data_IF_226964020491
#
_entry.id   IF_226964020491
#
_cell.length_a   1.000
_cell.length_b   1.000
_cell.length_c   1.000
_cell.angle_alpha   90.00
_cell.angle_beta   90.00
_cell.angle_gamma   90.00
#
_symmetry.space_group_name_H-M   'P 1'
#
loop_
_entity.id
_entity.type
_entity.pdbx_description
1 polymer ?
#
# COMPACT_ATOMS: atom_id res chain seq x y z
N UNK A 1 12.22 15.24 8.45
CA UNK A 1 10.75 14.49 8.67
C UNK A 1 9.85 15.67 7.83
N UNK A 2 10.34 17.00 7.64
CA UNK A 2 9.15 17.89 6.18
C UNK A 2 9.16 17.31 4.74
N UNK A 3 10.64 17.39 4.71
CA UNK A 3 10.90 17.13 3.17
C UNK A 3 10.59 15.70 2.80
N UNK A 4 10.87 14.98 3.05
CA UNK A 4 9.83 13.71 2.67
C UNK A 4 8.46 13.28 2.50
N UNK A 5 7.89 14.21 3.67
CA UNK A 5 6.10 14.48 3.08
C UNK A 5 5.95 15.44 2.09
N UNK A 6 6.61 15.74 1.43
CA UNK A 6 6.35 16.83 0.53
C UNK A 6 6.71 16.48 -0.85
N UNK A 7 7.69 15.58 -0.75
CA UNK A 7 8.31 14.70 -2.06
C UNK A 7 7.08 13.42 -2.39
N UNK A 8 6.81 12.84 -1.27
CA UNK A 8 5.76 12.14 -1.35
C UNK A 8 4.10 12.82 -2.02
N UNK A 9 3.63 13.90 -1.63
CA UNK A 9 2.92 14.65 -2.28
C UNK A 9 2.73 14.75 -3.66
N UNK A 10 4.27 14.84 -4.42
CA UNK A 10 4.51 15.02 -5.75
C UNK A 10 4.35 14.15 -6.48
N UNK A 11 4.45 12.62 -6.36
CA UNK A 11 4.90 11.55 -6.76
C UNK A 11 3.67 10.62 -6.89
N UNK A 12 2.49 10.90 -6.15
CA UNK A 12 1.37 10.24 -6.34
C UNK A 12 0.18 11.13 -6.62
N UNK A 13 0.60 12.45 -6.85
CA UNK A 13 -1.11 13.33 -7.15
C UNK A 13 -0.89 14.03 -5.56
N UNK A 14 -0.92 13.76 -4.32
CA UNK A 14 -1.03 14.34 -2.72
C UNK A 14 -1.65 13.48 -2.42
N UNK A 15 -2.23 12.14 -2.92
CA UNK A 15 -3.23 11.28 -2.49
C UNK A 15 -3.29 10.81 -1.05
N UNK A 16 -3.98 11.35 -0.15
CA UNK A 16 -3.97 10.71 1.12
C UNK A 16 -4.41 9.76 0.97
N UNK A 17 -3.89 8.48 1.82
CA UNK A 17 -4.04 7.04 1.96
C UNK A 17 -3.03 6.13 2.60
N UNK A 18 -3.26 4.54 2.09
CA UNK A 18 -2.26 4.12 2.52
C UNK A 18 -1.62 3.66 1.08
N UNK A 19 0.06 3.43 1.48
CA UNK A 19 0.71 2.67 0.58
C UNK A 19 1.68 1.53 0.88
N UNK A 20 2.08 0.76 -0.19
CA UNK A 20 2.51 -0.78 0.40
C UNK A 20 4.14 -0.48 -0.61
N UNK A 21 5.08 -0.32 0.02
CA UNK A 21 6.35 -0.13 -0.19
C UNK A 21 7.15 -1.30 -0.25
N UNK A 22 7.37 -2.03 -1.68
CA UNK A 22 8.20 -3.29 -1.90
C UNK A 22 9.36 -3.12 -2.04
N UNK A 23 10.15 -3.08 -0.96
CA UNK A 23 11.78 -2.63 -0.77
C UNK A 23 12.98 -3.62 -1.50
N UNK A 24 12.49 -5.19 -1.74
CA UNK A 24 13.04 -6.05 -3.12
C UNK A 24 13.35 -5.27 -4.23
N UNK A 25 11.80 -5.02 -5.00
CA UNK A 25 11.88 -4.87 -6.12
C UNK A 25 11.83 -3.16 -6.42
N UNK A 26 11.48 -2.62 -5.10
CA UNK A 26 11.71 -0.84 -5.23
C UNK A 26 10.07 -0.33 -5.68
N UNK A 27 9.39 -0.88 -5.29
CA UNK A 27 7.99 -0.96 -6.20
C UNK A 27 6.83 -0.14 -5.22
N UNK A 28 6.54 1.02 -5.36
CA UNK A 28 5.18 1.64 -4.07
C UNK A 28 4.04 1.48 -5.33
N UNK A 29 3.33 0.82 -3.89
CA UNK A 29 1.65 0.44 -4.74
C UNK A 29 1.01 1.31 -3.72
N UNK A 30 0.12 2.31 -4.27
CA UNK A 30 -1.26 3.39 -3.67
C UNK A 30 -2.03 2.23 -3.68
N UNK A 31 -3.00 2.30 -2.21
CA UNK A 31 -3.70 1.18 -1.63
C UNK A 31 -5.21 2.04 -1.46
N UNK A 32 -5.28 3.30 -1.68
CA UNK A 32 -6.41 4.29 -1.10
C UNK A 32 -6.49 4.38 -0.06
N UNK A 33 -7.63 4.95 0.82
CA UNK A 33 -7.85 5.46 1.68
C UNK A 33 -8.50 4.42 3.08
N UNK A 34 -8.49 3.32 2.10
CA UNK A 34 -9.10 2.24 3.13
C UNK A 34 -8.63 0.79 3.35
N UNK A 35 -8.28 0.28 4.41
CA UNK A 35 -7.60 -0.83 5.30
C UNK A 35 -8.16 -1.82 4.21
N UNK A 36 -9.51 -1.99 3.75
CA UNK A 36 -9.56 -2.95 3.33
C UNK A 36 -8.82 -3.27 1.81
N UNK A 37 -8.68 -2.08 1.34
CA UNK A 37 -7.63 -2.46 0.12
C UNK A 37 -6.17 -2.80 0.28
N UNK A 38 -5.66 -2.32 1.10
CA UNK A 38 -4.60 -2.65 1.55
C UNK A 38 -4.18 -4.14 1.84
N UNK A 39 -5.35 -4.74 2.54
CA UNK A 39 -5.28 -6.19 3.03
C UNK A 39 -5.66 -6.73 1.47
N UNK A 40 -6.35 -6.53 0.19
CA UNK A 40 -6.61 -6.56 -1.13
C UNK A 40 -5.23 -6.87 -1.80
N UNK A 41 -4.74 -5.49 -1.73
CA UNK A 41 -2.74 -5.36 -2.27
C UNK A 41 -2.48 -6.20 -2.09
N UNK A 42 -2.30 -6.50 -1.05
CA UNK A 42 -1.86 -7.70 -0.23
C UNK A 42 -1.92 -8.67 -0.78
N UNK A 43 -2.99 -9.61 -0.59
CA UNK A 43 -3.24 -11.04 -1.38
C UNK A 43 -2.80 -10.76 -2.91
N UNK A 44 -3.55 -10.09 -3.64
CA UNK A 44 -2.56 -9.54 -4.66
C UNK A 44 -1.46 -9.74 -5.07
N UNK A 45 -0.88 -9.34 -3.81
CA UNK A 45 0.83 -9.63 -4.31
C UNK A 45 1.23 -10.65 -3.94
N UNK A 46 0.47 -11.80 -3.18
CA UNK A 46 0.37 -13.41 -2.75
C UNK A 46 0.84 -12.96 -1.58
N UNK A 47 1.00 -11.88 -0.71
CA UNK A 47 1.13 -11.51 0.73
C UNK A 47 0.57 -11.65 1.57
N UNK A 48 0.25 -12.63 2.57
CA UNK A 48 -0.96 -12.77 3.69
C UNK A 48 -1.47 -14.18 3.11
N UNK A 49 -1.86 -15.08 3.72
CA UNK A 49 -2.92 -16.12 3.90
C UNK A 49 -4.00 -15.49 3.12
N UNK A 50 -4.85 -16.17 2.34
CA UNK A 50 -6.76 -16.00 2.46
C UNK A 50 -7.21 -16.10 3.59
N UNK A 51 -7.63 -15.38 4.57
CA UNK A 51 -8.66 -16.08 5.69
C UNK A 51 -9.13 -17.18 5.27
N UNK A 52 -8.48 -18.23 5.45
CA UNK A 52 -9.68 -19.51 5.69
C UNK A 52 -10.40 -19.12 6.15
N UNK A 53 -11.72 -19.04 5.29
CA UNK A 53 -12.69 -19.80 5.82
C UNK A 53 -12.97 -20.58 6.59
N UNK A 54 -12.55 -20.52 7.62
CA UNK A 54 -12.48 -21.99 8.71
C UNK A 54 -14.04 -22.68 8.65
N UNK A 55 -13.58 -23.48 8.05
CA UNK A 55 -15.29 -24.42 7.68
C UNK A 55 -15.50 -25.22 9.01
#
# INVERSE_FOLDING_TARGET
>A
MKEVANELKIINGGKEGFYLADIQEKKYYYCGREWASVKTKLQELGIGRPESMAN
#
